data_IF_420618000909
#
_entry.id   IF_420618000909
#
_cell.length_a   1.000
_cell.length_b   1.000
_cell.length_c   1.000
_cell.angle_alpha   90.00
_cell.angle_beta   90.00
_cell.angle_gamma   90.00
#
_symmetry.space_group_name_H-M   'P 1'
#
loop_
_entity.id
_entity.type
_entity.pdbx_description
1 polymer ?
#
# COMPACT_ATOMS: atom_id res chain seq x y z
N UNK A 1 -0.38 11.07 10.89
CA UNK A 1 -1.91 10.04 10.67
C UNK A 1 -1.14 8.54 9.89
N UNK A 2 -1.60 7.39 9.89
CA UNK A 2 -1.07 6.36 9.31
C UNK A 2 -1.88 5.47 8.68
N UNK A 3 -1.73 4.75 7.63
CA UNK A 3 -2.54 4.31 7.08
C UNK A 3 -2.00 2.88 7.01
N UNK A 4 -2.46 1.70 6.84
CA UNK A 4 -1.73 0.15 6.63
C UNK A 4 -3.00 -0.47 5.52
N UNK A 5 -2.44 -0.70 4.73
CA UNK A 5 -3.27 -1.83 3.88
C UNK A 5 -2.41 -2.82 3.10
N UNK A 6 -3.44 -3.67 3.29
CA UNK A 6 -2.98 -5.29 3.03
C UNK A 6 -3.28 -5.57 1.96
N UNK A 7 -2.59 -6.72 1.36
CA UNK A 7 -3.62 -7.66 0.35
C UNK A 7 -2.88 -8.91 0.60
N UNK A 8 -4.46 -9.48 1.00
CA UNK A 8 -4.35 -10.89 1.24
C UNK A 8 -4.47 -12.11 0.62
N UNK A 9 -4.49 -11.80 -0.58
CA UNK A 9 -4.94 -12.58 -2.11
C UNK A 9 -3.39 -12.59 -2.63
N UNK A 10 -3.86 -13.92 -3.15
CA UNK A 10 -2.11 -14.36 -4.52
C UNK A 10 -2.26 -13.84 -5.81
N UNK A 11 -3.12 -12.41 -5.88
CA UNK A 11 -3.26 -11.87 -7.50
C UNK A 11 -2.85 -10.43 -6.92
N UNK A 12 -2.74 -9.75 -7.54
CA UNK A 12 -2.41 -8.37 -7.87
C UNK A 12 -3.68 -7.55 -7.93
N UNK A 13 -3.97 -6.31 -6.67
CA UNK A 13 -5.55 -5.67 -6.43
C UNK A 13 -5.11 -4.26 -6.88
N UNK A 14 -5.93 -3.73 -7.21
CA UNK A 14 -6.12 -2.05 -7.73
C UNK A 14 -5.65 -1.55 -5.77
N UNK A 15 -4.89 -0.59 -5.95
CA UNK A 15 -4.62 0.06 -4.64
C UNK A 15 -5.79 0.69 -3.64
N UNK A 16 -6.46 -0.12 -2.61
CA UNK A 16 -7.77 1.24 -2.32
C UNK A 16 -7.19 2.54 -1.06
N UNK A 17 -6.40 3.64 -2.07
CA UNK A 17 -6.04 4.85 -1.29
C UNK A 17 -7.08 5.60 -1.51
N UNK A 18 -7.57 6.19 -0.13
CA UNK A 18 -8.41 7.21 -0.13
C UNK A 18 -8.32 8.75 -0.20
N UNK A 19 -8.93 9.33 -0.50
CA UNK A 19 -8.85 10.46 -0.44
C UNK A 19 -7.59 11.71 0.02
N UNK A 20 -7.04 12.39 -0.47
CA UNK A 20 -5.48 12.96 -0.20
C UNK A 20 -4.58 11.76 0.42
N UNK A 21 -4.44 10.95 0.18
CA UNK A 21 -3.53 9.64 0.52
C UNK A 21 -2.30 9.37 -0.98
N UNK A 22 -2.82 10.36 -2.00
CA UNK A 22 -2.08 9.84 -3.30
C UNK A 22 -0.56 9.90 -2.67
N UNK A 23 -0.13 11.09 -2.45
CA UNK A 23 1.03 11.38 -1.60
C UNK A 23 2.04 11.32 -0.67
N UNK A 24 0.89 10.55 0.44
CA UNK A 24 1.33 9.74 1.19
C UNK A 24 3.34 9.29 1.28
N UNK A 25 3.61 8.97 2.41
CA UNK A 25 5.30 8.31 2.48
C UNK A 25 4.44 7.02 2.68
N UNK A 26 6.03 6.24 2.01
CA UNK A 26 5.51 4.86 2.48
C UNK A 26 6.91 4.55 3.53
N UNK A 27 6.52 4.34 4.38
CA UNK A 27 6.91 3.84 5.98
C UNK A 27 7.72 2.63 5.63
N UNK A 28 6.97 1.41 5.58
CA UNK A 28 7.15 0.29 5.47
C UNK A 28 6.50 -0.43 4.66
N UNK A 29 6.76 -1.72 4.16
CA UNK A 29 6.18 -2.49 2.97
C UNK A 29 7.13 -3.98 2.67
N UNK A 30 6.71 -4.88 2.47
CA UNK A 30 7.48 -5.85 2.31
C UNK A 30 7.42 -6.07 1.22
N UNK A 31 7.93 -5.22 0.28
CA UNK A 31 8.21 -5.44 -0.77
C UNK A 31 9.12 -3.97 -0.94
N UNK A 32 10.24 -4.08 -2.00
CA UNK A 32 11.26 -3.60 -1.65
C UNK A 32 11.00 -1.99 -2.97
N UNK A 33 10.11 -1.78 -3.23
CA UNK A 33 9.65 -0.11 -4.25
C UNK A 33 8.48 -0.36 -3.89
N UNK A 34 8.25 0.76 -4.35
CA UNK A 34 6.29 1.36 -4.67
C UNK A 34 5.74 0.99 -5.83
N UNK A 35 4.24 0.54 -6.13
CA UNK A 35 3.32 0.18 -7.23
C UNK A 35 2.07 0.85 -6.74
N UNK A 36 1.45 1.19 -8.46
CA UNK A 36 0.06 1.72 -7.96
C UNK A 36 -0.57 0.75 -7.20
N UNK A 37 -0.64 -0.63 -7.54
CA UNK A 37 -1.71 -1.61 -6.81
C UNK A 37 -0.79 -2.51 -5.76
N UNK A 38 -1.67 -3.18 -5.03
CA UNK A 38 -0.98 -4.04 -4.11
C UNK A 38 -0.58 -5.43 -4.94
N UNK A 39 0.31 -5.90 -5.01
CA UNK A 39 1.25 -7.04 -5.13
C UNK A 39 0.23 -8.14 -4.64
N UNK A 40 0.48 -9.73 -4.72
CA UNK A 40 0.26 -10.93 -3.80
C UNK A 40 1.09 -10.60 -2.23
N UNK A 41 -0.06 -10.18 -1.25
CA UNK A 41 0.33 -10.71 0.08
C UNK A 41 1.29 -9.14 0.22
N UNK A 42 0.54 -8.24 -0.47
CA UNK A 42 1.74 -7.35 -0.05
C UNK A 42 1.02 -5.83 0.82
N UNK A 43 1.86 -5.74 1.76
CA UNK A 43 1.47 -4.71 3.08
C UNK A 43 2.37 -3.14 2.83
N UNK A 44 1.99 -2.90 2.97
CA UNK A 44 2.47 -1.13 3.64
C UNK A 44 1.62 -0.39 4.44
N UNK A 45 2.59 0.38 5.29
CA UNK A 45 1.84 1.49 5.95
C UNK A 45 2.69 2.80 5.22
N UNK A 46 1.64 3.60 5.29
CA UNK A 46 1.77 5.23 5.00
C UNK A 46 1.57 5.98 5.85
N UNK A 47 2.69 7.39 6.06
CA UNK A 47 1.93 8.27 6.47
C UNK A 47 1.57 9.37 6.23
N UNK A 48 1.25 10.36 6.10
CA UNK A 48 0.27 11.68 5.78
C UNK A 48 0.06 12.10 6.96
#
# INVERSE_FOLDING_TARGET
>A
ELLVLCNLREREIAKPLPVGWTDAEKLLGNYPDTADTLRPYECVVLKK
#
